data_IF_980696060432
#
_entry.id   IF_980696060432
#
_cell.length_a   1.000
_cell.length_b   1.000
_cell.length_c   1.000
_cell.angle_alpha   90.00
_cell.angle_beta   90.00
_cell.angle_gamma   90.00
#
_symmetry.space_group_name_H-M   'P 1'
#
loop_
_entity.id
_entity.type
_entity.pdbx_description
1 polymer ?
#
# COMPACT_ATOMS: atom_id res chain seq x y z
N UNK A 1 23.14 31.75 -4.89
CA UNK A 1 23.42 31.81 -6.43
C UNK A 1 22.26 31.07 -7.23
N UNK A 2 20.98 31.96 -8.15
CA UNK A 2 20.05 31.40 -9.06
C UNK A 2 20.70 30.66 -10.11
N UNK A 3 21.34 29.25 -10.11
CA UNK A 3 21.82 28.67 -11.32
C UNK A 3 21.17 28.86 -12.41
N UNK A 4 21.50 28.70 -13.62
CA UNK A 4 20.93 29.02 -14.95
C UNK A 4 20.22 27.20 -15.43
N UNK A 5 19.34 26.95 -15.34
CA UNK A 5 18.64 25.08 -15.80
C UNK A 5 19.94 25.38 -16.97
N UNK A 6 20.62 23.88 -17.11
CA UNK A 6 21.86 23.78 -18.23
C UNK A 6 20.43 22.49 -18.37
N UNK A 7 21.05 22.81 -19.83
CA UNK A 7 20.31 21.58 -20.54
C UNK A 7 20.48 20.15 -20.24
N UNK A 8 21.72 19.85 -19.60
CA UNK A 8 21.57 18.50 -18.81
C UNK A 8 21.54 18.79 -17.19
N UNK A 9 21.11 19.49 -16.72
CA UNK A 9 20.61 18.99 -15.46
C UNK A 9 20.03 18.37 -14.93
N UNK A 10 18.63 17.78 -15.99
CA UNK A 10 17.66 16.27 -15.28
C UNK A 10 18.67 15.29 -15.80
N UNK A 11 19.34 14.95 -16.52
CA UNK A 11 20.36 13.55 -17.22
C UNK A 11 21.64 13.46 -15.37
N UNK A 12 22.28 14.89 -15.36
CA UNK A 12 22.88 14.81 -14.00
C UNK A 12 22.29 14.20 -12.79
N UNK A 13 20.89 15.19 -12.73
CA UNK A 13 19.90 14.53 -11.61
C UNK A 13 19.86 13.41 -11.50
N UNK A 14 19.51 12.32 -12.86
CA UNK A 14 19.16 11.04 -12.73
C UNK A 14 19.97 10.18 -12.66
N UNK A 15 21.43 10.64 -12.39
CA UNK A 15 23.00 9.82 -12.21
C UNK A 15 22.94 10.12 -11.06
N UNK A 16 22.33 10.92 -10.16
CA UNK A 16 22.81 11.01 -8.85
C UNK A 16 21.68 10.01 -8.12
N UNK A 17 20.76 10.29 -8.63
CA UNK A 17 19.54 9.26 -8.18
C UNK A 17 19.79 7.67 -8.21
N UNK A 18 20.61 7.45 -9.48
CA UNK A 18 20.98 5.95 -9.73
C UNK A 18 22.55 5.93 -8.71
N UNK A 19 23.52 6.72 -8.68
CA UNK A 19 24.23 6.34 -7.52
C UNK A 19 24.18 6.33 -6.73
N UNK A 20 22.69 6.72 -5.64
CA UNK A 20 22.00 6.30 -4.90
C UNK A 20 21.29 5.55 -4.59
N UNK A 21 20.91 4.53 -5.42
CA UNK A 21 20.28 3.60 -5.56
C UNK A 21 18.99 4.14 -5.90
N UNK A 22 18.16 4.08 -7.12
CA UNK A 22 16.79 4.25 -7.10
C UNK A 22 16.36 2.62 -7.14
N UNK A 23 15.34 2.38 -6.22
CA UNK A 23 14.93 0.91 -6.02
C UNK A 23 13.73 1.02 -7.62
N UNK A 24 13.15 2.17 -8.14
CA UNK A 24 12.10 1.96 -9.40
C UNK A 24 13.01 2.18 -10.80
N UNK A 25 14.45 2.21 -10.75
CA UNK A 25 14.99 2.41 -11.69
C UNK A 25 15.88 0.77 -11.98
N UNK A 26 15.89 -0.22 -10.57
CA UNK A 26 16.16 -1.30 -10.48
C UNK A 26 15.00 -1.93 -10.46
N UNK A 27 13.58 -2.15 -10.42
CA UNK A 27 12.57 -2.51 -10.86
C UNK A 27 12.29 -2.65 -12.51
N UNK A 28 12.90 -1.63 -12.52
CA UNK A 28 12.34 -1.49 -14.08
C UNK A 28 13.50 -2.10 -14.65
N UNK A 29 14.52 -2.45 -14.52
CA UNK A 29 15.98 -3.43 -15.13
C UNK A 29 15.40 -4.63 -14.92
N UNK A 30 14.68 -5.14 -14.22
CA UNK A 30 14.76 -6.36 -13.79
C UNK A 30 13.32 -7.02 -14.25
N UNK A 31 12.37 -6.44 -14.57
CA UNK A 31 11.36 -6.90 -14.84
C UNK A 31 10.48 -6.51 -16.48
N UNK A 32 10.25 -7.72 -17.13
CA UNK A 32 9.86 -7.09 -18.80
C UNK A 32 8.03 -6.34 -18.58
N UNK A 33 8.45 -5.13 -18.05
CA UNK A 33 6.77 -5.27 -18.49
C UNK A 33 6.13 -5.38 -19.34
N UNK A 34 6.53 -5.65 -21.04
CA UNK A 34 5.81 -5.76 -21.82
C UNK A 34 4.55 -7.53 -22.09
N UNK A 35 5.70 -8.46 -20.65
CA UNK A 35 4.90 -9.87 -20.46
C UNK A 35 3.65 -9.78 -19.89
N UNK A 36 3.16 -8.86 -19.67
CA UNK A 36 1.27 -8.24 -18.97
C UNK A 36 0.97 -8.00 -20.10
N UNK A 37 1.31 -7.29 -21.12
CA UNK A 37 0.87 -6.79 -22.14
C UNK A 37 -0.83 -7.32 -22.85
N UNK A 38 -0.60 -9.27 -22.79
CA UNK A 38 -1.28 -9.82 -23.91
C UNK A 38 -2.64 -9.80 -22.52
N UNK A 39 -2.19 -9.98 -21.32
CA UNK A 39 -3.60 -10.00 -19.86
C UNK A 39 -4.16 -8.78 -19.71
N UNK A 40 -3.63 -7.67 -20.05
CA UNK A 40 -4.32 -6.55 -19.68
C UNK A 40 -4.86 -6.06 -21.35
N UNK A 41 -4.40 -6.46 -22.35
CA UNK A 41 -5.50 -6.31 -23.47
C UNK A 41 -6.84 -6.89 -23.70
N UNK A 42 -6.46 -8.15 -22.81
CA UNK A 42 -7.65 -9.20 -22.58
C UNK A 42 -8.81 -9.00 -21.96
N UNK A 43 -8.27 -8.28 -20.65
CA UNK A 43 -8.79 -7.32 -19.47
C UNK A 43 -9.69 -6.19 -19.90
N UNK A 44 -8.82 -5.22 -20.38
CA UNK A 44 -9.50 -4.09 -20.48
C UNK A 44 -9.47 -3.81 -22.47
N UNK A 45 -10.18 -4.37 -23.05
CA UNK A 45 -10.43 -4.33 -24.11
C UNK A 45 -10.25 -2.57 -24.95
N UNK A 46 -9.26 -2.49 -26.19
CA UNK A 46 -9.16 -0.74 -26.43
C UNK A 46 -10.31 -0.74 -26.96
N UNK A 47 -10.79 0.87 -26.29
CA UNK A 47 -12.46 1.40 -26.99
C UNK A 47 -11.86 1.27 -28.49
N UNK A 48 -12.96 1.10 -28.95
CA UNK A 48 -13.35 1.30 -30.68
C UNK A 48 -13.18 3.11 -30.87
N UNK A 49 -12.07 2.96 -32.06
CA UNK A 49 -11.82 5.23 -32.18
C UNK A 49 -12.38 5.63 -33.25
N UNK A 50 -13.49 4.50 -33.97
CA UNK A 50 -14.86 5.61 -35.02
C UNK A 50 -15.14 6.68 -34.23
N UNK A 51 -15.19 6.97 -33.26
CA UNK A 51 -15.81 8.30 -32.37
C UNK A 51 -15.08 9.46 -32.92
N UNK A 52 -13.50 9.12 -32.74
CA UNK A 52 -12.84 10.08 -32.36
C UNK A 52 -12.28 10.12 -30.51
N UNK A 53 -11.82 10.94 -30.23
CA UNK A 53 -11.56 11.49 -28.85
C UNK A 53 -9.55 11.23 -28.28
N UNK A 54 -9.71 12.01 -27.45
CA UNK A 54 -8.04 11.61 -26.95
C UNK A 54 -7.54 10.24 -27.08
N UNK A 55 -6.83 9.55 -27.29
CA UNK A 55 -5.87 8.57 -27.38
C UNK A 55 -6.07 7.52 -25.76
N UNK A 56 -6.42 6.85 -25.24
CA UNK A 56 -6.26 6.16 -24.30
C UNK A 56 -4.56 6.33 -23.93
N UNK A 57 -3.78 6.16 -23.04
CA UNK A 57 -2.77 5.75 -22.31
C UNK A 57 -2.42 4.52 -22.73
N UNK A 58 -1.26 3.98 -22.52
CA UNK A 58 -1.00 2.36 -23.15
C UNK A 58 -1.54 2.13 -21.53
N UNK A 59 -1.99 0.19 -22.07
CA UNK A 59 -1.75 -0.70 -20.92
C UNK A 59 -1.21 -0.44 -20.14
N UNK A 60 0.05 -1.26 -20.50
CA UNK A 60 1.14 -1.58 -19.64
C UNK A 60 2.15 -0.34 -18.83
N UNK A 61 1.96 1.04 -19.46
CA UNK A 61 2.19 2.35 -18.82
C UNK A 61 1.05 2.76 -17.27
N UNK A 62 -0.05 2.18 -17.80
CA UNK A 62 -1.50 2.02 -16.74
C UNK A 62 -1.16 1.22 -15.70
N UNK A 63 -0.61 -0.06 -16.18
CA UNK A 63 -0.42 -1.23 -15.05
C UNK A 63 1.02 -0.75 -14.14
N UNK A 64 1.79 -0.23 -14.80
CA UNK A 64 3.14 0.17 -14.32
C UNK A 64 2.86 1.73 -13.22
N UNK A 65 1.25 2.86 -13.33
CA UNK A 65 1.14 3.50 -12.33
C UNK A 65 0.59 3.02 -11.42
N UNK A 66 -0.16 1.86 -11.53
CA UNK A 66 -0.70 1.41 -10.62
C UNK A 66 0.40 0.73 -9.31
N UNK A 67 1.20 0.01 -9.88
CA UNK A 67 2.43 -0.62 -9.67
C UNK A 67 2.60 0.83 -8.32
N UNK A 68 3.34 1.81 -9.03
CA UNK A 68 3.51 2.98 -8.26
C UNK A 68 2.87 3.25 -6.98
N UNK A 69 1.64 3.34 -7.55
CA UNK A 69 0.29 3.38 -6.49
C UNK A 69 0.15 2.97 -5.20
N UNK A 70 0.40 1.57 -5.56
CA UNK A 70 0.93 0.42 -4.42
C UNK A 70 1.48 0.27 -4.10
N UNK A 71 2.65 0.50 -4.38
CA UNK A 71 3.96 0.36 -3.65
C UNK A 71 4.60 1.32 -2.63
N UNK A 72 3.71 2.41 -3.16
CA UNK A 72 3.68 3.80 -2.20
C UNK A 72 2.66 4.10 -1.54
N UNK A 73 1.70 3.30 -1.39
CA UNK A 73 0.27 3.54 -0.97
C UNK A 73 -0.45 5.23 -1.03
N UNK A 74 -0.48 5.41 -2.20
CA UNK A 74 -1.07 6.48 -2.67
C UNK A 74 -2.33 6.57 -3.17
N UNK A 75 -3.13 7.83 -3.16
CA UNK A 75 -4.75 8.20 -3.67
C UNK A 75 -4.26 8.18 -4.91
N UNK A 76 -5.61 8.45 -5.68
CA UNK A 76 -5.37 8.45 -7.19
C UNK A 76 -5.05 10.07 -7.54
N UNK A 77 -5.44 10.84 -6.76
CA UNK A 77 -4.79 12.23 -6.52
C UNK A 77 -3.16 12.33 -6.31
N UNK A 78 -2.85 11.87 -5.15
CA UNK A 78 -1.73 11.87 -5.09
C UNK A 78 -0.64 11.35 -5.95
N UNK A 79 -0.88 10.26 -6.57
CA UNK A 79 -0.07 9.27 -7.55
C UNK A 79 -0.41 10.23 -9.11
N UNK A 80 -1.39 11.03 -9.13
CA UNK A 80 -1.09 11.88 -10.54
C UNK A 80 -0.05 12.92 -10.15
N UNK A 81 0.35 13.97 -8.95
CA UNK A 81 0.51 14.42 -8.72
C UNK A 81 1.56 14.21 -8.60
N UNK A 82 2.47 13.25 -7.73
CA UNK A 82 3.71 12.79 -7.28
C UNK A 82 4.27 12.11 -8.87
N UNK A 83 3.58 11.88 -9.76
CA UNK A 83 4.23 11.51 -11.44
C UNK A 83 5.12 12.69 -12.16
N UNK A 84 3.93 13.74 -11.67
CA UNK A 84 4.67 15.05 -11.91
C UNK A 84 5.57 15.78 -11.43
N UNK A 85 6.36 15.31 -10.34
CA UNK A 85 6.91 16.00 -8.86
C UNK A 85 8.22 15.00 -9.18
N UNK A 86 7.85 13.87 -9.15
CA UNK A 86 9.03 12.76 -9.00
C UNK A 86 9.79 12.51 -10.11
N UNK A 87 11.46 12.86 -10.31
CA UNK A 87 11.84 12.87 -11.58
C UNK A 87 11.87 10.80 -11.60
N UNK A 88 12.66 10.18 -10.28
CA UNK A 88 12.00 8.70 -10.53
C UNK A 88 10.87 8.11 -11.13
N UNK A 89 9.63 8.59 -10.55
CA UNK A 89 8.78 7.75 -11.15
C UNK A 89 8.58 8.55 -13.02
N UNK A 90 8.57 9.57 -13.32
CA UNK A 90 8.73 9.87 -14.52
C UNK A 90 9.94 8.90 -15.25
N UNK A 91 10.96 8.75 -14.84
CA UNK A 91 12.14 7.58 -15.67
C UNK A 91 11.58 6.01 -15.24
N UNK A 92 10.73 5.79 -14.10
CA UNK A 92 10.19 4.32 -14.28
C UNK A 92 9.16 4.85 -15.18
N UNK A 93 8.31 5.21 -15.54
CA UNK A 93 7.07 5.23 -16.50
C UNK A 93 7.53 5.72 -18.01
N UNK A 94 8.69 6.04 -17.90
CA UNK A 94 8.97 6.24 -19.72
C UNK A 94 8.74 7.34 -20.00
N UNK A 95 8.37 8.69 -18.99
CA UNK A 95 8.31 9.88 -18.98
C UNK A 95 8.62 11.13 -19.42
N UNK A 96 8.79 11.63 -20.35
CA UNK A 96 9.78 13.03 -20.36
C UNK A 96 9.04 14.23 -19.60
N UNK A 97 9.61 15.51 -19.13
CA UNK A 97 8.82 16.73 -17.98
C UNK A 97 7.70 16.72 -19.07
N UNK A 98 7.41 17.13 -20.66
CA UNK A 98 6.44 17.37 -21.13
C UNK A 98 5.37 16.17 -21.52
N UNK A 99 5.75 14.92 -20.85
CA UNK A 99 4.83 13.79 -21.32
C UNK A 99 3.45 14.51 -20.81
N UNK A 100 2.10 14.09 -21.41
CA UNK A 100 0.90 13.85 -21.10
C UNK A 100 1.60 12.46 -19.02
N UNK A 101 0.12 13.29 -18.65
CA UNK A 101 0.43 12.15 -16.92
C UNK A 101 -1.36 12.35 -16.87
N UNK A 102 -1.61 10.61 -16.37
CA UNK A 102 -3.10 10.44 -16.37
C UNK A 102 -3.56 11.19 -15.01
N UNK A 103 -4.32 11.77 -15.68
CA UNK A 103 -5.71 12.13 -14.43
C UNK A 103 -5.71 11.14 -13.21
N UNK A 104 -6.74 11.43 -11.92
CA UNK A 104 -6.77 10.25 -11.04
C UNK A 104 -8.01 9.90 -11.66
N UNK A 105 -8.75 10.63 -12.33
CA UNK A 105 -10.00 9.85 -12.75
C UNK A 105 -9.52 8.36 -14.03
N UNK A 106 -8.59 8.89 -14.61
CA UNK A 106 -7.67 8.07 -15.42
C UNK A 106 -7.24 6.63 -15.05
N UNK A 107 -6.87 7.01 -13.64
CA UNK A 107 -6.05 5.89 -12.52
C UNK A 107 -6.95 5.08 -11.96
N UNK A 108 -8.42 5.37 -11.55
CA UNK A 108 -9.28 4.83 -10.82
C UNK A 108 -9.97 4.34 -11.98
N UNK A 109 -10.38 5.22 -13.51
CA UNK A 109 -11.43 4.26 -13.78
C UNK A 109 -10.33 2.59 -14.68
N UNK A 110 -9.34 2.51 -14.89
CA UNK A 110 -8.39 1.84 -15.32
C UNK A 110 -8.19 0.75 -14.54
N UNK A 111 -8.35 1.31 -12.70
CA UNK A 111 -8.11 0.30 -11.83
C UNK A 111 -9.17 -0.59 -11.57
N UNK A 112 -10.74 0.48 -11.57
CA UNK A 112 -11.90 -0.20 -11.86
C UNK A 112 -11.95 -1.21 -12.92
N UNK A 113 -12.14 -0.92 -14.13
CA UNK A 113 -12.04 -1.72 -15.27
C UNK A 113 -11.55 -3.16 -14.80
N UNK A 114 -9.99 -3.55 -14.71
CA UNK A 114 -9.40 -4.21 -14.35
C UNK A 114 -10.42 -5.36 -13.21
N UNK A 115 -10.76 -4.49 -11.83
CA UNK A 115 -11.39 -5.33 -11.28
C UNK A 115 -12.60 -5.94 -11.26
N UNK A 116 -13.29 -4.96 -12.35
CA UNK A 116 -14.61 -5.95 -13.16
C UNK A 116 -14.34 -7.10 -14.04
N UNK A 117 -12.98 -6.77 -14.57
CA UNK A 117 -12.82 -7.70 -15.96
C UNK A 117 -12.54 -9.25 -14.83
N UNK A 118 -12.41 -10.06 -15.65
CA UNK A 118 -11.61 -11.38 -15.01
C UNK A 118 -11.16 -12.03 -15.74
N UNK A 119 -10.16 -12.64 -15.19
CA UNK A 119 -8.77 -13.74 -16.21
C UNK A 119 -9.22 -14.61 -15.07
N UNK A 120 -9.27 -16.25 -16.00
CA UNK A 120 -9.03 -17.68 -15.04
C UNK A 120 -9.79 -17.50 -13.92
N UNK A 121 -11.42 -16.83 -14.23
CA UNK A 121 -11.83 -16.96 -12.82
C UNK A 121 -11.98 -15.64 -11.71
N UNK A 122 -10.84 -15.40 -11.75
CA UNK A 122 -10.65 -13.94 -10.75
C UNK A 122 -10.38 -12.73 -11.32
N UNK A 123 -11.12 -11.65 -10.39
CA UNK A 123 -10.62 -10.22 -10.97
C UNK A 123 -9.09 -10.09 -11.53
N UNK A 124 -9.17 -9.55 -12.89
CA UNK A 124 -8.08 -9.20 -13.68
C UNK A 124 -6.36 -8.81 -12.82
N UNK A 125 -7.47 -7.44 -12.49
CA UNK A 125 -6.13 -7.10 -10.67
C UNK A 125 -5.38 -7.98 -10.33
N UNK A 126 -5.95 -8.71 -9.47
CA UNK A 126 -5.82 -9.98 -8.60
C UNK A 126 -4.74 -10.68 -9.61
N UNK A 127 -5.14 -11.37 -10.19
CA UNK A 127 -4.42 -12.48 -11.47
C UNK A 127 -2.70 -11.66 -11.63
N UNK A 128 -3.23 -10.11 -12.39
CA UNK A 128 -1.78 -9.56 -12.63
C UNK A 128 -0.83 -8.92 -11.55
N UNK A 129 -1.51 -9.01 -10.33
CA UNK A 129 -0.85 -8.63 -9.30
C UNK A 129 -0.10 -10.11 -8.93
N UNK A 130 -0.78 -10.74 -8.80
CA UNK A 130 0.44 -12.20 -8.45
C UNK A 130 1.32 -12.37 -9.39
N UNK A 131 1.00 -12.21 -10.96
CA UNK A 131 2.02 -12.38 -12.16
C UNK A 131 3.39 -11.58 -11.32
N UNK A 132 2.92 -10.56 -11.21
CA UNK A 132 3.92 -9.26 -10.66
C UNK A 132 4.72 -9.80 -9.54
N UNK A 133 4.23 -10.48 -8.74
CA UNK A 133 4.79 -10.92 -7.70
C UNK A 133 5.68 -11.85 -7.63
N UNK A 134 5.21 -13.07 -8.66
CA UNK A 134 6.18 -14.25 -9.27
C UNK A 134 6.83 -13.79 -9.91
N UNK A 135 6.79 -12.78 -10.73
CA UNK A 135 8.01 -12.26 -11.54
C UNK A 135 9.12 -11.40 -10.70
N UNK A 136 8.70 -10.86 -9.76
CA UNK A 136 9.54 -10.21 -8.48
C UNK A 136 10.73 -11.43 -7.61
N UNK A 137 10.13 -12.32 -7.49
CA UNK A 137 10.14 -13.67 -6.74
C UNK A 137 11.11 -13.95 -7.72
N UNK A 138 11.07 -13.86 -9.08
CA UNK A 138 11.77 -15.21 -9.86
C UNK A 138 13.55 -14.57 -9.94
N UNK A 139 12.99 -13.20 -9.65
CA UNK A 139 14.38 -12.00 -9.75
C UNK A 139 15.36 -12.36 -8.68
N UNK A 140 14.79 -12.92 -7.72
CA UNK A 140 15.23 -13.56 -6.20
C UNK A 140 14.91 -12.24 -5.25
N UNK A 141 13.87 -11.67 -5.50
CA UNK A 141 13.23 -11.00 -4.24
C UNK A 141 12.17 -11.36 -4.01
N UNK A 142 12.28 -11.94 -2.63
CA UNK A 142 11.57 -12.13 -1.64
C UNK A 142 10.50 -11.12 -1.20
N UNK A 143 9.42 -11.37 -1.30
CA UNK A 143 8.51 -10.25 -0.57
C UNK A 143 8.47 -10.85 0.54
N UNK A 144 9.34 -10.33 1.84
CA UNK A 144 9.34 -10.82 2.85
C UNK A 144 8.16 -10.60 3.26
N UNK A 145 7.45 -11.36 3.41
CA UNK A 145 5.76 -11.35 4.26
C UNK A 145 6.33 -10.84 5.82
N UNK A 146 6.63 -9.81 5.65
CA UNK A 146 7.04 -9.16 7.30
C UNK A 146 5.64 -9.00 7.75
N UNK A 147 4.74 -9.30 8.80
CA UNK A 147 3.66 -9.27 9.23
C UNK A 147 4.57 -8.16 10.16
N UNK A 148 3.81 -6.89 9.61
CA UNK A 148 3.72 -5.58 10.19
C UNK A 148 2.66 -6.04 11.58
N UNK A 149 3.32 -6.65 12.31
CA UNK A 149 3.04 -6.31 13.77
C UNK A 149 3.08 -4.69 13.59
N UNK A 150 2.24 -4.01 13.38
CA UNK A 150 2.19 -2.62 13.86
C UNK A 150 1.41 -2.90 15.23
N UNK A 151 3.05 -2.80 16.31
CA UNK A 151 2.63 -2.92 17.94
C UNK A 151 2.79 -1.29 18.21
N UNK A 152 1.19 -0.72 17.70
CA UNK A 152 0.59 0.39 17.99
C UNK A 152 -0.01 0.02 19.27
N UNK A 153 0.67 -0.23 20.33
CA UNK A 153 -0.13 -0.44 21.64
C UNK A 153 -1.47 0.23 21.89
N UNK A 154 -2.51 0.49 21.30
CA UNK A 154 -3.37 0.82 21.79
C UNK A 154 -3.88 0.77 23.12
N UNK A 155 -3.69 1.59 23.97
CA UNK A 155 -4.19 1.34 25.14
C UNK A 155 -5.68 0.94 25.45
N UNK A 156 -5.99 -0.41 25.78
CA UNK A 156 -7.43 -0.85 25.63
C UNK A 156 -7.77 0.11 26.90
N UNK A 157 -9.12 0.61 26.84
CA UNK A 157 -9.71 1.76 27.74
C UNK A 157 -9.40 0.94 28.87
N UNK A 158 -9.53 1.68 29.87
CA UNK A 158 -9.14 1.22 31.17
C UNK A 158 -10.55 0.68 31.58
N UNK A 159 -11.09 -0.47 32.12
CA UNK A 159 -11.78 -1.05 32.28
C UNK A 159 -12.50 -0.87 33.86
N UNK A 160 -13.27 0.03 34.28
CA UNK A 160 -13.39 -0.05 35.60
C UNK A 160 -14.25 -0.78 36.11
N UNK A 161 -13.59 -2.26 36.23
CA UNK A 161 -14.71 -3.34 37.27
C UNK A 161 -14.23 -3.09 38.74
N UNK A 162 -15.62 -2.87 39.83
CA UNK A 162 -15.61 -3.60 40.99
C UNK A 162 -14.92 -4.35 41.68
N UNK A 163 -14.40 -4.53 42.46
CA UNK A 163 -13.37 -5.55 43.42
C UNK A 163 -13.91 -7.36 43.28
N UNK A 164 -15.61 -6.86 43.27
CA UNK A 164 -16.43 -7.90 43.34
C UNK A 164 -16.97 -8.33 41.72
N UNK A 165 -17.05 -7.69 40.81
CA UNK A 165 -16.52 -8.11 39.56
C UNK A 165 -15.48 -8.62 38.76
N UNK A 166 -14.46 -7.94 39.43
CA UNK A 166 -13.37 -8.52 39.28
C UNK A 166 -13.07 -10.43 39.74
N UNK A 167 -13.74 -10.47 40.91
CA UNK A 167 -13.57 -12.07 41.25
C UNK A 167 -14.37 -12.44 40.34
N UNK A 168 -15.64 -12.19 40.29
CA UNK A 168 -16.51 -13.17 39.35
C UNK A 168 -16.24 -13.62 38.22
N UNK A 169 -15.59 -12.40 36.89
CA UNK A 169 -14.26 -12.61 35.83
C UNK A 169 -13.04 -13.68 36.11
N UNK A 170 -12.85 -13.54 37.39
CA UNK A 170 -11.37 -14.51 37.87
C UNK A 170 -12.28 -15.94 37.93
N UNK A 171 -13.10 -16.42 38.44
CA UNK A 171 -13.90 -17.47 38.98
C UNK A 171 -14.77 -17.65 37.12
N UNK A 172 -14.63 -16.86 36.37
CA UNK A 172 -14.98 -17.60 35.02
C UNK A 172 -16.92 -17.09 35.06
N UNK A 173 -16.96 -16.76 36.04
CA UNK A 173 -18.59 -16.45 35.76
C UNK A 173 -19.13 -14.72 35.55
N UNK A 174 -20.55 -14.96 35.34
CA UNK A 174 -21.07 -13.57 34.77
C UNK A 174 -21.07 -12.83 36.07
N UNK A 175 -20.37 -11.19 36.04
CA UNK A 175 -20.83 -10.71 37.65
C UNK A 175 -22.56 -10.56 37.32
N UNK A 176 -23.17 -10.43 39.03
CA UNK A 176 -24.30 -10.00 38.76
C UNK A 176 -25.00 -8.79 38.07
N UNK A 177 -25.94 -8.75 37.55
CA UNK A 177 -26.59 -7.06 36.83
C UNK A 177 -25.68 -7.06 35.65
N UNK A 178 -24.94 -7.98 35.14
CA UNK A 178 -24.56 -7.60 33.47
C UNK A 178 -25.33 -8.54 32.67
N UNK A 179 -26.19 -9.84 33.00
CA UNK A 179 -27.03 -10.36 32.18
C UNK A 179 -28.00 -9.39 31.76
N UNK A 180 -28.25 -8.86 32.48
CA UNK A 180 -29.75 -8.10 32.00
C UNK A 180 -29.31 -6.68 31.35
N UNK A 181 -27.77 -6.60 31.15
CA UNK A 181 -27.53 -5.34 30.34
C UNK A 181 -26.96 -6.03 29.28
N UNK A 182 -27.30 -6.14 28.42
CA UNK A 182 -26.49 -6.91 26.94
C UNK A 182 -25.34 -5.83 26.27
N UNK A 183 -25.56 -4.73 26.73
CA UNK A 183 -25.02 -3.25 25.90
C UNK A 183 -23.58 -3.72 26.67
N UNK A 184 -24.00 -3.41 28.56
CA UNK A 184 -22.68 -3.78 28.73
C UNK A 184 -21.90 -4.76 28.83
N UNK A 185 -22.17 -5.81 28.74
CA UNK A 185 -21.68 -7.60 28.64
C UNK A 185 -20.79 -7.38 27.01
N UNK A 186 -21.51 -6.46 25.99
CA UNK A 186 -20.44 -6.88 24.64
C UNK A 186 -19.60 -5.84 25.16
N UNK A 187 -19.46 -4.64 25.89
CA UNK A 187 -18.50 -3.95 25.67
C UNK A 187 -17.17 -4.01 26.59
N UNK A 188 -17.61 -5.27 27.46
CA UNK A 188 -16.61 -5.66 28.42
C UNK A 188 -15.81 -6.90 28.10
N UNK A 189 -14.71 -6.79 27.81
CA UNK A 189 -13.71 -7.69 27.54
C UNK A 189 -13.83 -8.62 28.93
N UNK A 190 -13.82 -10.23 28.71
CA UNK A 190 -13.59 -11.21 30.04
C UNK A 190 -12.80 -11.80 30.07
N UNK A 191 -11.91 -11.42 28.84
CA UNK A 191 -11.06 -12.34 28.63
C UNK A 191 -9.00 -11.82 28.62
N UNK A 192 -9.64 -10.58 28.51
CA UNK A 192 -8.24 -9.37 29.20
C UNK A 192 -7.44 -9.72 30.17
N UNK A 193 -6.64 -9.94 30.01
CA UNK A 193 -5.22 -10.19 31.54
C UNK A 193 -3.80 -9.40 31.50
N UNK A 194 -4.07 -8.74 32.37
CA UNK A 194 -2.67 -8.29 32.17
C UNK A 194 -1.34 -9.06 32.22
N UNK A 195 -1.02 -8.60 31.03
CA UNK A 195 0.81 -9.13 31.10
C UNK A 195 1.71 -8.74 31.51
N UNK A 196 2.13 -9.02 32.47
CA UNK A 196 3.40 -8.28 33.02
C UNK A 196 4.59 -8.37 32.69
N UNK A 197 5.25 -7.28 31.90
CA UNK A 197 6.37 -7.82 31.58
C UNK A 197 7.62 -7.58 32.42
N UNK A 198 8.05 -8.94 32.22
CA UNK A 198 9.09 -8.85 33.14
C UNK A 198 10.57 -8.10 33.42
N UNK A 199 10.62 -6.94 32.23
CA UNK A 199 11.68 -6.44 31.72
C UNK A 199 11.83 -5.05 32.23
N UNK A 200 10.53 -4.66 33.27
CA UNK A 200 10.84 -2.89 33.67
C UNK A 200 10.61 -3.16 35.15
N UNK A 201 12.11 -3.41 35.82
CA UNK A 201 12.29 -3.09 37.65
C UNK A 201 12.11 -1.41 37.66
N UNK A 202 11.16 -0.93 37.66
CA UNK A 202 11.94 0.45 37.91
C UNK A 202 12.30 0.38 39.41
N UNK A 203 13.73 0.42 39.85
CA UNK A 203 13.89 1.29 40.80
C UNK A 203 13.87 2.30 41.33
N UNK A 204 12.70 2.16 42.27
CA UNK A 204 12.29 3.30 43.02
C UNK A 204 13.31 3.43 44.79
N UNK A 205 13.94 3.85 44.68
CA UNK A 205 15.32 3.92 45.53
C UNK A 205 14.40 4.73 46.43
N UNK A 206 13.60 4.58 47.29
CA UNK A 206 13.47 5.60 48.83
C UNK A 206 14.71 6.10 49.18
N UNK A 207 14.95 7.27 49.36
CA UNK A 207 15.76 8.24 50.50
C UNK A 207 15.29 7.47 51.90
N UNK A 208 15.78 7.94 52.76
CA UNK A 208 16.05 7.65 53.83
C UNK A 208 15.75 8.90 54.74
#
# INVERSE_FOLDING_TARGET
MRGQAGFFDIDERLKDLSAKGDDLERLRRLIDFAMFRPALEQAVPRADRSKGGRPPFDHVFMFKVLILQTMHALSDERCEYLIKDRLSFMRFLDLGLASPVPGANTIWTFREALTRATIEGKPAVTVLFSRFDDAVRACGYLAMGGQIVDATIVAAPKQRNTREEKQAIKEERIPEGWADKPAKLAQKDRDARWMRNPGIVSSCSTPS
#
